data_IF_826765805690
#
_entry.id   IF_826765805690
#
_cell.length_a   1.000
_cell.length_b   1.000
_cell.length_c   1.000
_cell.angle_alpha   90.00
_cell.angle_beta   90.00
_cell.angle_gamma   90.00
#
_symmetry.space_group_name_H-M   'P 1'
#
loop_
_entity.id
_entity.type
_entity.pdbx_description
1 polymer ?
#
# COMPACT_ATOMS: atom_id res chain seq x y z
N UNK A 1 5.77 11.31 -4.84
CA UNK A 1 7.03 10.46 -4.82
C UNK A 1 6.50 9.18 -6.00
N UNK A 2 7.51 9.52 -6.53
CA UNK A 2 7.15 8.96 -8.32
C UNK A 2 8.07 7.78 -8.13
N UNK A 3 6.94 6.80 -7.88
CA UNK A 3 7.80 4.84 -8.48
C UNK A 3 7.03 4.89 -9.35
N UNK A 4 8.46 4.41 -10.42
CA UNK A 4 8.01 4.41 -11.88
C UNK A 4 5.89 3.67 -12.37
N UNK A 5 5.60 4.79 -13.25
CA UNK A 5 3.97 4.21 -13.41
C UNK A 5 3.15 3.99 -11.99
N UNK A 6 3.51 3.98 -10.80
CA UNK A 6 2.54 4.07 -9.99
C UNK A 6 2.17 5.36 -9.09
N UNK A 7 0.86 5.47 -9.21
CA UNK A 7 0.15 7.01 -8.84
C UNK A 7 -0.69 6.99 -7.41
N UNK A 8 -0.04 7.17 -6.79
CA UNK A 8 -0.51 7.34 -5.40
C UNK A 8 -1.53 8.70 -5.05
N UNK A 9 -2.67 8.05 -4.44
CA UNK A 9 -3.97 9.26 -3.99
C UNK A 9 -3.30 10.27 -2.73
N UNK A 10 -3.80 10.73 -2.65
CA UNK A 10 -3.40 11.85 -1.25
C UNK A 10 -3.58 11.58 -0.13
N UNK A 11 -5.19 10.66 -0.20
CA UNK A 11 -5.57 9.70 0.50
C UNK A 11 -4.97 8.61 1.08
N UNK A 12 -4.29 8.29 0.68
CA UNK A 12 -3.11 7.70 0.79
C UNK A 12 -1.90 7.69 1.45
N UNK A 13 -1.36 8.59 0.77
CA UNK A 13 -0.28 9.72 2.02
C UNK A 13 -0.82 9.71 3.65
N UNK A 14 -1.69 10.15 3.35
CA UNK A 14 -2.84 10.63 4.51
C UNK A 14 -2.83 8.99 5.45
N UNK A 15 -3.18 8.09 5.86
CA UNK A 15 -3.52 6.73 5.72
C UNK A 15 -2.44 6.32 6.58
N UNK A 16 -1.05 6.64 5.36
CA UNK A 16 0.43 6.10 5.67
C UNK A 16 0.83 6.55 6.93
N UNK A 17 0.98 7.76 6.86
CA UNK A 17 0.90 8.42 8.22
C UNK A 17 0.32 8.29 9.34
N UNK A 18 -1.14 8.55 9.15
CA UNK A 18 -1.82 7.89 10.63
C UNK A 18 -1.42 6.58 10.96
N UNK A 19 -1.00 5.70 10.22
CA UNK A 19 -0.58 4.45 10.70
C UNK A 19 0.96 4.42 10.65
N UNK A 20 1.76 4.65 10.37
CA UNK A 20 3.07 4.94 10.88
C UNK A 20 3.09 5.34 12.64
N UNK A 21 2.44 6.62 12.21
CA UNK A 21 2.04 7.18 13.96
C UNK A 21 1.63 6.46 15.01
N UNK A 22 0.65 5.30 14.41
CA UNK A 22 -0.01 4.35 15.39
C UNK A 22 0.98 2.97 16.04
N UNK A 23 1.85 2.43 15.08
CA UNK A 23 2.46 1.46 15.40
C UNK A 23 3.70 2.26 16.01
N UNK A 24 4.48 3.44 15.77
CA UNK A 24 5.65 3.90 16.14
C UNK A 24 4.62 3.88 17.97
N UNK A 25 3.86 4.88 18.29
CA UNK A 25 3.40 4.94 19.42
C UNK A 25 3.17 3.26 20.44
N UNK A 26 3.16 2.45 19.48
CA UNK A 26 2.97 0.60 20.11
C UNK A 26 4.49 0.30 20.55
N UNK A 27 5.60 0.78 19.55
CA UNK A 27 6.86 0.08 19.90
C UNK A 27 7.89 0.55 19.31
N UNK A 28 9.36 1.55 19.60
CA UNK A 28 9.71 2.24 18.96
C UNK A 28 10.32 1.32 17.73
N UNK A 29 10.65 2.32 16.59
CA UNK A 29 10.63 1.76 15.10
C UNK A 29 9.75 0.80 14.83
N UNK A 30 8.52 0.80 15.10
CA UNK A 30 6.98 -0.26 14.37
C UNK A 30 6.63 0.36 13.23
N UNK A 31 6.91 1.68 13.17
CA UNK A 31 6.05 3.00 12.54
C UNK A 31 7.28 3.13 11.11
N UNK A 32 8.32 2.38 11.56
CA UNK A 32 8.94 2.71 10.08
C UNK A 32 9.08 1.49 9.47
N UNK A 33 9.15 0.11 10.96
CA UNK A 33 8.60 -1.10 9.62
C UNK A 33 7.49 -1.35 9.35
N UNK A 34 6.58 -0.42 9.68
CA UNK A 34 4.84 -0.42 9.40
C UNK A 34 5.27 -0.14 7.85
N UNK A 35 5.56 1.13 7.41
CA UNK A 35 6.04 1.79 6.43
C UNK A 35 6.44 1.44 5.31
N UNK A 36 7.80 0.98 5.93
CA UNK A 36 8.62 0.46 4.66
C UNK A 36 8.10 -0.97 4.22
N UNK A 37 7.27 -1.86 4.92
CA UNK A 37 6.31 -3.05 4.63
C UNK A 37 5.27 -2.87 3.50
N UNK A 38 4.73 -1.57 3.78
CA UNK A 38 3.63 -1.29 2.80
C UNK A 38 4.13 -0.46 1.97
N UNK A 39 5.49 0.34 1.46
CA UNK A 39 5.82 0.53 0.57
C UNK A 39 6.61 -0.29 -0.40
N UNK A 40 6.96 -1.50 0.18
CA UNK A 40 7.68 -3.09 -0.63
C UNK A 40 6.39 -3.46 -1.00
N UNK A 41 5.07 -3.76 -0.32
CA UNK A 41 4.04 -4.34 -0.90
C UNK A 41 3.30 -3.38 -1.95
N UNK A 42 3.43 -2.07 -1.90
CA UNK A 42 3.07 -1.19 -3.36
C UNK A 42 4.20 -1.37 -4.47
N UNK A 43 5.33 -1.49 -3.98
CA UNK A 43 5.94 -1.70 -5.01
C UNK A 43 6.15 -3.10 -5.90
N UNK A 44 5.87 -4.06 -5.07
CA UNK A 44 5.36 -5.32 -5.88
C UNK A 44 4.77 -5.48 -6.70
N UNK A 45 3.51 -4.05 -6.92
CA UNK A 45 2.23 -4.09 -7.92
C UNK A 45 2.49 -3.94 -9.45
N UNK A 46 4.39 -3.55 -9.57
CA UNK A 46 5.12 -3.42 -10.30
C UNK A 46 4.89 -4.56 -11.65
N UNK A 47 5.25 -5.71 -10.73
CA UNK A 47 5.49 -7.37 -10.69
C UNK A 47 4.07 -8.41 -11.51
N UNK A 48 3.47 -7.76 -10.35
CA UNK A 48 2.10 -8.41 -9.57
C UNK A 48 0.83 -7.54 -9.84
N UNK A 49 0.63 -6.51 -10.43
CA UNK A 49 -0.42 -5.62 -10.71
C UNK A 49 -1.33 -6.73 -11.52
N UNK A 50 -3.17 -7.06 -11.18
CA UNK A 50 -3.55 -7.48 -11.99
C UNK A 50 -3.94 -8.95 -11.78
N UNK A 51 -3.06 -9.65 -11.09
CA UNK A 51 -3.01 -10.97 -10.54
C UNK A 51 -4.10 -11.10 -8.77
N UNK A 52 -4.14 -9.92 -8.52
CA UNK A 52 -4.76 -9.67 -7.23
C UNK A 52 -6.45 -9.93 -7.09
N UNK A 53 -7.02 -10.53 -6.08
CA UNK A 53 -7.91 -10.35 -5.96
C UNK A 53 -8.93 -9.25 -6.65
N UNK A 54 -10.13 -9.61 -7.33
CA UNK A 54 -10.71 -7.96 -8.06
C UNK A 54 -12.19 -8.31 -6.99
N UNK A 55 -12.25 -7.00 -6.33
CA UNK A 55 -13.25 -6.53 -4.91
C UNK A 55 -14.41 -5.88 -6.26
N UNK A 56 -14.08 -5.23 -7.08
CA UNK A 56 -15.26 -4.35 -7.57
C UNK A 56 -14.83 -3.60 -8.65
N UNK A 57 -15.68 -4.01 -10.13
CA UNK A 57 -15.24 -3.44 -10.83
C UNK A 57 -13.46 -3.65 -11.52
N UNK A 58 -12.79 -2.47 -12.10
CA UNK A 58 -11.49 -2.81 -12.00
C UNK A 58 -10.45 -2.34 -10.89
N UNK A 59 -10.99 -2.97 -9.25
CA UNK A 59 -10.55 -1.96 -8.20
C UNK A 59 -10.00 -3.49 -8.01
N UNK A 60 -8.43 -3.90 -7.32
CA UNK A 60 -7.86 -5.03 -7.07
C UNK A 60 -7.76 -4.82 -5.43
N UNK A 61 -7.46 -5.80 -4.82
CA UNK A 61 -6.88 -5.58 -3.48
C UNK A 61 -6.24 -6.26 -2.87
N UNK A 62 -4.82 -6.24 -2.76
CA UNK A 62 -3.38 -6.94 -2.44
C UNK A 62 -3.39 -6.49 -0.68
N UNK A 63 -3.49 -7.75 -0.28
CA UNK A 63 -3.04 -7.64 1.41
C UNK A 63 -2.00 -7.88 2.18
N UNK A 64 -1.70 -6.78 2.98
CA UNK A 64 -0.32 -6.87 3.13
C UNK A 64 0.18 -8.11 4.14
N UNK A 65 1.21 -8.75 3.70
CA UNK A 65 1.37 -10.00 4.17
C UNK A 65 2.09 -9.53 6.08
N UNK A 66 2.47 -8.93 6.63
CA UNK A 66 2.52 -8.41 7.55
C UNK A 66 2.05 -7.22 8.66
N UNK A 67 1.35 -6.66 7.98
CA UNK A 67 0.19 -5.46 8.67
C UNK A 67 -0.92 -6.05 8.54
N UNK A 68 -2.15 -5.72 9.16
CA UNK A 68 -3.53 -6.03 8.92
C UNK A 68 -4.23 -4.76 7.77
N UNK A 69 -3.53 -4.73 6.69
CA UNK A 69 -3.79 -3.75 5.84
C UNK A 69 -3.92 -4.62 4.24
N UNK A 70 -4.88 -3.46 3.64
CA UNK A 70 -5.42 -4.38 2.63
C UNK A 70 -4.93 -2.76 1.25
N UNK A 71 -3.78 -2.67 0.35
CA UNK A 71 -4.04 -1.60 -0.91
C UNK A 71 -4.98 -2.17 -2.13
N UNK A 72 -5.96 -0.99 -2.04
CA UNK A 72 -6.55 -0.88 -3.43
C UNK A 72 -6.26 -0.34 -4.18
N UNK A 73 -5.86 -0.88 -5.43
CA UNK A 73 -5.64 -0.34 -6.67
C UNK A 73 -6.38 -0.47 -8.15
N UNK A 74 -6.36 -0.01 -8.71
CA UNK A 74 -6.87 -0.07 -10.43
C UNK A 74 -5.95 0.39 -11.68
N UNK A 75 -5.58 -0.62 -12.38
CA UNK A 75 -4.92 -0.80 -13.17
C UNK A 75 -5.39 0.38 -14.43
N UNK A 76 -5.06 1.13 -14.51
CA UNK A 76 -4.95 2.17 -15.47
C UNK A 76 -4.49 1.88 -17.06
N UNK A 77 -5.51 1.42 -18.25
CA UNK A 77 -5.08 1.28 -19.19
C UNK A 77 -4.45 2.45 -19.79
N UNK A 78 -3.63 3.02 -20.32
CA UNK A 78 -3.49 3.66 -21.04
C UNK A 78 -3.73 3.64 -22.22
#
# INVERSE_FOLDING_TARGET
>A
MNIKDIILLDDVVIDLKIAEEFYEKQNKGLGNYFRDTIISDIESLWLYAGIHNKIFKNIYRLLSKRFPYAIYYKKINI
#
